data_IF_586633377972
#
_entry.id   IF_586633377972
#
_cell.length_a   1.000
_cell.length_b   1.000
_cell.length_c   1.000
_cell.angle_alpha   90.00
_cell.angle_beta   90.00
_cell.angle_gamma   90.00
#
_symmetry.space_group_name_H-M   'P 1'
#
loop_
_entity.id
_entity.type
_entity.pdbx_description
1 polymer ?
#
# COMPACT_ATOMS: atom_id res chain seq x y z
N UNK A 1 -87.61 -22.45 56.75
CA UNK A 1 -87.38 -21.36 55.16
C UNK A 1 -85.63 -21.71 55.50
N UNK A 2 -85.41 -22.65 54.39
CA UNK A 2 -83.94 -22.31 53.86
C UNK A 2 -82.87 -22.71 54.80
N UNK A 3 -82.11 -23.96 54.54
CA UNK A 3 -80.87 -24.29 53.41
C UNK A 3 -80.05 -23.56 54.44
N UNK A 4 -78.60 -24.99 54.73
CA UNK A 4 -78.55 -25.78 54.25
C UNK A 4 -76.68 -26.30 54.39
N UNK A 5 -76.82 -28.03 54.41
CA UNK A 5 -75.10 -28.67 54.39
C UNK A 5 -74.32 -28.19 55.08
N UNK A 6 -73.16 -29.18 55.45
CA UNK A 6 -72.63 -30.37 54.61
C UNK A 6 -71.63 -31.02 55.83
N UNK A 7 -71.70 -32.57 55.00
CA UNK A 7 -70.09 -33.58 56.16
C UNK A 7 -69.15 -33.07 56.60
N UNK A 8 -68.09 -33.70 57.56
CA UNK A 8 -67.12 -33.61 57.71
C UNK A 8 -66.63 -35.12 57.30
N UNK A 9 -65.49 -34.85 56.99
CA UNK A 9 -64.35 -36.47 56.77
C UNK A 9 -62.62 -36.59 57.95
N UNK A 10 -62.56 -37.12 58.08
CA UNK A 10 -61.35 -37.65 59.43
C UNK A 10 -59.98 -38.07 58.44
N UNK A 11 -58.99 -37.65 59.37
CA UNK A 11 -57.68 -38.10 59.17
C UNK A 11 -57.35 -39.43 59.35
N UNK A 12 -56.12 -39.32 58.31
CA UNK A 12 -55.73 -41.05 57.80
C UNK A 12 -54.30 -40.79 57.97
N UNK A 13 -52.89 -41.85 58.29
CA UNK A 13 -51.37 -41.16 58.27
C UNK A 13 -50.83 -42.40 57.24
N UNK A 14 -49.54 -42.37 57.79
CA UNK A 14 -48.39 -43.32 57.03
C UNK A 14 -47.83 -42.79 55.67
N UNK A 15 -46.14 -42.96 56.01
CA UNK A 15 -44.81 -42.87 57.25
C UNK A 15 -44.08 -42.10 56.03
N UNK A 16 -42.94 -41.92 56.82
CA UNK A 16 -41.40 -40.98 56.28
C UNK A 16 -41.05 -42.29 55.66
N UNK A 17 -40.74 -41.51 54.40
CA UNK A 17 -39.40 -42.29 53.67
C UNK A 17 -38.35 -40.98 53.22
N UNK A 18 -36.69 -41.23 53.53
CA UNK A 18 -35.59 -40.97 53.72
C UNK A 18 -34.93 -40.90 52.44
N UNK A 19 -34.92 -40.26 51.72
CA UNK A 19 -34.20 -40.26 50.14
C UNK A 19 -33.13 -39.06 50.20
N UNK A 20 -31.61 -39.46 50.31
CA UNK A 20 -30.94 -38.61 50.19
C UNK A 20 -30.61 -38.16 48.64
N UNK A 21 -30.51 -36.84 48.67
CA UNK A 21 -30.48 -36.17 47.09
C UNK A 21 -28.54 -35.90 47.74
N UNK A 22 -27.97 -36.33 47.03
CA UNK A 22 -26.87 -35.99 46.75
C UNK A 22 -26.84 -34.97 45.70
N UNK A 23 -26.96 -33.57 46.15
CA UNK A 23 -26.80 -32.27 45.41
C UNK A 23 -25.27 -32.35 44.96
N UNK A 24 -25.01 -32.66 43.54
CA UNK A 24 -24.09 -32.21 42.48
C UNK A 24 -24.33 -31.15 42.47
N UNK A 25 -23.01 -30.19 43.12
CA UNK A 25 -22.78 -28.90 43.15
C UNK A 25 -22.60 -29.00 41.31
N UNK A 26 -23.57 -29.00 40.28
CA UNK A 26 -22.84 -28.41 39.25
C UNK A 26 -22.19 -26.98 39.20
N UNK A 27 -20.54 -27.23 39.00
CA UNK A 27 -19.70 -26.18 38.95
C UNK A 27 -19.90 -25.86 37.52
N UNK A 28 -20.85 -24.58 37.38
CA UNK A 28 -21.11 -24.35 36.13
C UNK A 28 -20.03 -23.26 36.04
N UNK A 29 -19.31 -23.74 35.03
CA UNK A 29 -17.79 -22.88 34.35
C UNK A 29 -18.50 -22.49 33.06
N UNK A 30 -18.91 -21.06 33.78
CA UNK A 30 -19.91 -20.16 33.22
C UNK A 30 -18.56 -19.67 32.00
N UNK A 31 -19.12 -20.23 30.76
CA UNK A 31 -17.29 -18.95 29.53
C UNK A 31 -17.53 -17.89 29.87
N UNK A 32 -16.45 -17.67 30.39
CA UNK A 32 -16.28 -15.83 30.24
C UNK A 32 -16.43 -15.58 29.14
N UNK A 33 -16.84 -14.34 28.68
CA UNK A 33 -16.87 -14.05 27.12
C UNK A 33 -15.53 -13.28 27.03
N UNK A 34 -14.91 -14.17 26.59
CA UNK A 34 -13.39 -13.64 25.77
C UNK A 34 -14.09 -12.94 24.62
N UNK A 35 -14.31 -11.51 25.39
CA UNK A 35 -14.23 -9.82 24.53
C UNK A 35 -12.63 -9.59 23.54
N UNK A 36 -12.76 -9.27 22.72
CA UNK A 36 -11.46 -8.17 22.24
C UNK A 36 -10.66 -7.98 23.33
N UNK A 37 -11.58 -6.99 23.87
CA UNK A 37 -11.21 -6.03 25.74
C UNK A 37 -12.27 -6.29 26.39
N UNK A 38 -12.23 -7.93 26.50
CA UNK A 38 -13.33 -8.46 27.71
C UNK A 38 -12.60 -8.18 29.49
N UNK A 39 -12.95 -8.64 30.10
CA UNK A 39 -12.97 -8.24 31.53
C UNK A 39 -11.44 -8.64 31.88
N UNK A 40 -11.15 -7.21 32.58
CA UNK A 40 -9.73 -6.08 32.62
C UNK A 40 -9.01 -7.46 33.25
N UNK A 41 -9.81 -7.77 34.35
CA UNK A 41 -9.05 -8.48 35.47
C UNK A 41 -8.63 -9.79 35.47
N UNK A 42 -8.97 -10.61 34.14
CA UNK A 42 -9.14 -11.93 33.83
C UNK A 42 -7.77 -11.81 32.23
N UNK A 43 -7.54 -10.34 31.72
CA UNK A 43 -6.29 -9.78 30.50
C UNK A 43 -5.43 -10.11 31.67
N UNK A 44 -4.01 -9.95 30.67
CA UNK A 44 -2.36 -9.68 31.06
C UNK A 44 -2.78 -8.77 30.98
N UNK A 45 -2.24 -7.68 31.72
CA UNK A 45 -1.48 -6.30 32.17
C UNK A 45 -0.19 -6.11 30.27
N UNK A 46 -0.89 -5.46 30.22
CA UNK A 46 -0.33 -4.74 28.42
C UNK A 46 -0.31 -5.25 27.49
N UNK A 47 -1.32 -6.17 27.77
CA UNK A 47 -2.58 -6.55 26.55
C UNK A 47 -2.78 -5.63 25.82
N UNK A 48 -2.72 -5.55 24.11
CA UNK A 48 -3.57 -4.63 23.33
C UNK A 48 -5.19 -5.60 22.38
N UNK A 49 -6.16 -4.48 22.75
CA UNK A 49 -7.58 -4.96 22.43
C UNK A 49 -7.41 -3.82 20.99
N UNK A 50 -8.57 -4.30 20.17
CA UNK A 50 -8.78 -3.40 19.31
C UNK A 50 -10.62 -3.33 19.52
N UNK A 51 -10.96 -2.00 19.35
CA UNK A 51 -12.28 -2.20 19.60
C UNK A 51 -12.71 -1.06 19.19
N UNK A 52 -14.25 -0.99 18.22
CA UNK A 52 -15.11 0.17 17.21
C UNK A 52 -15.73 0.79 18.06
N UNK A 53 -15.32 0.83 19.53
CA UNK A 53 -16.20 2.28 20.26
C UNK A 53 -15.06 3.18 20.27
N UNK A 54 -15.63 4.23 20.23
CA UNK A 54 -14.90 6.01 20.67
C UNK A 54 -14.10 5.89 21.65
N UNK A 55 -14.20 4.66 22.24
CA UNK A 55 -13.04 5.33 23.95
C UNK A 55 -12.82 3.82 24.09
N UNK A 56 -12.04 3.58 25.11
CA UNK A 56 -11.11 2.66 25.96
C UNK A 56 -12.39 2.11 27.06
N UNK A 57 -12.54 0.51 27.24
CA UNK A 57 -13.37 0.18 28.51
C UNK A 57 -12.49 0.20 29.84
N UNK A 58 -13.28 0.27 30.55
CA UNK A 58 -12.70 0.70 32.15
C UNK A 58 -11.37 -0.32 31.95
N UNK A 59 -10.09 0.20 32.79
CA UNK A 59 -8.70 -0.26 32.89
C UNK A 59 -8.37 -0.40 31.80
N UNK A 60 -8.59 0.28 30.70
CA UNK A 60 -7.73 0.08 29.65
C UNK A 60 -7.45 1.68 29.25
N UNK A 61 -6.20 1.97 28.88
CA UNK A 61 -6.01 3.31 28.14
C UNK A 61 -5.65 3.23 26.50
N UNK A 62 -6.11 4.24 25.88
CA UNK A 62 -5.93 4.52 24.30
C UNK A 62 -4.51 4.28 24.26
N UNK A 63 -4.00 3.42 23.09
CA UNK A 63 -2.26 3.21 22.51
C UNK A 63 -2.08 4.41 21.94
N UNK A 64 -2.06 5.43 22.54
CA UNK A 64 -1.82 6.97 21.12
C UNK A 64 -0.91 7.53 21.60
N UNK A 65 0.47 6.75 22.33
CA UNK A 65 1.58 7.72 22.65
C UNK A 65 1.50 8.37 24.01
N UNK A 66 0.40 8.87 24.42
CA UNK A 66 -0.18 9.45 25.83
C UNK A 66 1.54 9.06 26.89
N UNK A 67 1.85 10.17 27.72
CA UNK A 67 2.58 9.99 28.88
C UNK A 67 1.81 9.82 30.12
N UNK A 68 1.91 9.03 30.87
CA UNK A 68 1.29 8.56 32.13
C UNK A 68 2.84 8.31 33.30
N UNK A 69 2.20 8.73 34.80
CA UNK A 69 2.85 8.72 35.63
C UNK A 69 3.49 6.95 35.97
N UNK A 70 4.77 7.07 36.31
CA UNK A 70 5.28 6.05 36.94
C UNK A 70 4.52 5.37 38.19
N UNK A 71 3.96 6.28 39.36
CA UNK A 71 3.39 6.54 40.52
C UNK A 71 2.17 5.94 40.38
N UNK A 72 1.35 5.85 38.85
CA UNK A 72 -0.15 5.48 39.29
C UNK A 72 0.11 3.83 38.27
N UNK A 73 0.59 3.77 37.26
CA UNK A 73 0.74 2.60 36.91
C UNK A 73 2.02 1.89 36.73
N UNK A 74 2.89 1.31 38.06
CA UNK A 74 3.94 0.76 38.70
C UNK A 74 4.23 -0.35 38.35
N UNK A 75 2.96 -1.20 37.91
CA UNK A 75 2.75 -2.46 37.29
C UNK A 75 2.91 -2.48 35.84
N UNK A 76 2.45 -1.40 35.01
CA UNK A 76 2.49 -1.50 33.55
C UNK A 76 3.53 -0.91 33.22
N UNK A 77 4.50 -0.06 34.14
CA UNK A 77 5.92 0.52 33.81
C UNK A 77 6.84 -0.54 34.03
N UNK A 78 6.61 -1.32 35.00
CA UNK A 78 7.71 -2.95 35.10
C UNK A 78 7.77 -3.87 33.97
N UNK A 79 6.83 -4.16 33.25
CA UNK A 79 6.50 -4.83 31.99
C UNK A 79 7.00 -3.73 30.42
N UNK A 80 7.04 -2.50 30.06
CA UNK A 80 6.86 -1.59 29.07
C UNK A 80 7.82 -0.60 29.24
N UNK A 81 8.94 -0.60 30.26
CA UNK A 81 9.48 0.48 30.73
C UNK A 81 9.65 1.86 30.25
N UNK A 82 10.41 2.00 29.18
CA UNK A 82 10.32 3.24 28.33
C UNK A 82 10.76 3.26 26.95
N UNK A 83 10.31 1.84 26.49
CA UNK A 83 10.61 1.63 24.92
C UNK A 83 9.45 2.54 23.78
N UNK A 84 8.74 2.87 24.47
CA UNK A 84 8.14 3.47 23.54
C UNK A 84 8.19 5.08 23.90
N UNK A 85 9.28 5.57 25.10
CA UNK A 85 9.23 6.93 25.37
C UNK A 85 9.40 7.53 26.99
N UNK A 86 9.00 8.62 27.40
CA UNK A 86 8.91 8.93 29.02
C UNK A 86 10.02 9.42 29.19
N UNK A 87 10.18 9.60 30.36
CA UNK A 87 11.87 9.76 31.52
C UNK A 87 12.31 9.26 32.03
N UNK A 88 11.47 7.91 32.09
CA UNK A 88 12.03 6.83 33.22
C UNK A 88 12.23 6.93 34.35
N UNK A 89 11.93 8.28 34.73
CA UNK A 89 11.91 8.54 36.35
C UNK A 89 10.50 8.84 37.10
N UNK A 90 10.06 9.64 36.35
CA UNK A 90 8.65 9.54 36.89
C UNK A 90 7.20 9.69 35.57
N UNK A 91 7.73 9.23 34.88
CA UNK A 91 6.68 9.27 33.63
C UNK A 91 7.41 7.81 32.24
N UNK A 92 6.27 7.52 31.50
CA UNK A 92 6.97 6.59 30.61
C UNK A 92 5.38 6.54 29.58
N UNK A 93 6.04 6.45 27.93
CA UNK A 93 4.89 6.84 27.08
C UNK A 93 3.75 5.09 27.07
N UNK A 94 2.95 5.04 26.45
CA UNK A 94 2.29 4.16 26.05
C UNK A 94 2.71 4.26 24.24
N UNK A 95 2.20 2.89 24.22
CA UNK A 95 2.26 2.52 22.40
C UNK A 95 1.31 3.48 21.99
N UNK A 96 2.21 3.90 20.87
CA UNK A 96 1.37 4.50 19.60
C UNK A 96 1.36 3.99 18.24
N UNK A 97 -0.40 3.40 18.56
CA UNK A 97 -0.88 2.78 17.45
C UNK A 97 -1.60 3.43 16.16
N UNK A 98 -1.81 5.00 16.32
CA UNK A 98 -2.25 5.65 15.60
C UNK A 98 -1.79 5.71 14.17
N UNK A 99 -2.01 5.78 13.35
CA UNK A 99 -1.63 5.40 11.89
C UNK A 99 -0.67 4.15 11.07
N UNK A 100 -0.85 3.35 12.05
CA UNK A 100 0.26 2.46 12.28
C UNK A 100 -0.31 0.78 12.54
N UNK A 101 0.02 -0.15 11.34
CA UNK A 101 0.07 -1.03 11.60
C UNK A 101 0.47 -2.09 12.95
N UNK A 102 0.41 -2.68 14.06
CA UNK A 102 1.05 -3.42 15.06
C UNK A 102 2.02 -4.58 13.90
N UNK A 103 3.13 -5.04 13.79
CA UNK A 103 3.61 -6.22 13.63
C UNK A 103 4.88 -7.20 14.33
N UNK A 104 5.48 -8.23 14.38
CA UNK A 104 6.14 -8.81 15.16
C UNK A 104 7.51 -8.19 15.24
N UNK A 105 7.50 -7.83 16.64
CA UNK A 105 8.93 -7.44 17.00
C UNK A 105 9.99 -8.58 17.15
N UNK A 106 11.52 -8.82 16.96
CA UNK A 106 12.22 -9.34 17.02
C UNK A 106 13.39 -9.35 15.83
N UNK A 107 13.88 -10.59 15.66
CA UNK A 107 14.84 -11.19 14.05
C UNK A 107 14.06 -12.40 13.58
N UNK A 108 13.82 -12.40 12.25
CA UNK A 108 12.75 -13.50 11.62
C UNK A 108 13.82 -14.10 10.83
N UNK A 109 14.34 -14.75 9.86
CA UNK A 109 15.21 -15.11 8.77
C UNK A 109 14.64 -14.98 8.22
N UNK A 110 15.40 -13.93 6.97
CA UNK A 110 14.75 -13.22 5.78
C UNK A 110 13.91 -11.69 5.80
N UNK A 111 13.93 -11.39 6.90
CA UNK A 111 13.26 -10.20 7.58
C UNK A 111 14.16 -9.43 8.42
N UNK A 112 13.57 -8.08 8.08
CA UNK A 112 14.03 -7.04 8.86
C UNK A 112 14.26 -7.16 10.47
N UNK A 113 15.10 -7.06 11.19
CA UNK A 113 14.49 -7.11 12.67
C UNK A 113 13.99 -5.58 13.19
N UNK A 114 12.70 -6.43 13.56
CA UNK A 114 11.94 -4.83 14.52
C UNK A 114 11.92 -5.18 16.07
N UNK A 115 12.50 -4.03 16.43
CA UNK A 115 12.73 -3.26 17.85
C UNK A 115 10.93 -3.38 18.40
N UNK A 116 11.05 -3.48 19.86
CA UNK A 116 9.83 -2.99 20.35
C UNK A 116 9.76 -1.18 20.38
N UNK A 117 8.54 -0.87 20.12
CA UNK A 117 8.54 0.35 20.25
C UNK A 117 9.18 1.19 18.66
N UNK A 118 9.60 0.82 17.59
CA UNK A 118 10.54 0.94 16.91
C UNK A 118 9.01 1.77 15.66
N UNK A 119 8.96 3.11 15.80
CA UNK A 119 8.23 3.70 14.62
C UNK A 119 9.17 3.20 13.09
N UNK A 120 8.51 2.49 12.48
CA UNK A 120 8.68 2.50 11.13
C UNK A 120 7.47 2.82 10.15
N UNK A 121 7.51 2.88 8.39
CA UNK A 121 7.21 2.97 7.72
C UNK A 121 6.75 4.46 7.75
N UNK A 122 6.49 4.67 6.32
CA UNK A 122 5.64 6.25 6.63
C UNK A 122 4.39 6.16 5.37
N UNK A 123 3.54 7.25 6.16
CA UNK A 123 2.21 7.30 4.91
C UNK A 123 2.57 7.55 3.49
N UNK A 124 3.05 8.48 3.34
CA UNK A 124 3.48 8.54 1.77
C UNK A 124 5.04 9.08 1.84
N UNK A 125 5.37 8.49 0.65
CA UNK A 125 6.95 8.67 0.29
C UNK A 125 7.01 9.54 -1.35
N UNK A 126 7.95 10.51 -0.95
CA UNK A 126 8.12 11.05 -2.34
C UNK A 126 8.86 10.59 -3.10
N UNK A 127 8.25 10.67 -4.39
CA UNK A 127 9.39 9.91 -5.66
C UNK A 127 10.15 10.68 -6.55
N UNK A 128 11.69 10.54 -5.99
CA UNK A 128 12.56 11.11 -6.59
C UNK A 128 13.45 10.42 -7.66
N UNK A 129 14.03 10.72 -9.16
CA UNK A 129 14.86 10.40 -9.54
C UNK A 129 15.75 9.01 -9.00
N UNK A 130 16.55 9.58 -8.26
CA UNK A 130 17.10 8.87 -7.36
C UNK A 130 16.41 7.62 -6.42
N UNK A 131 15.11 7.26 -6.32
CA UNK A 131 14.53 6.12 -5.66
C UNK A 131 13.74 6.17 -6.80
N UNK A 132 13.77 5.90 -8.05
CA UNK A 132 13.39 4.93 -9.48
C UNK A 132 14.60 4.17 -9.56
N UNK A 133 14.17 2.87 -9.93
CA UNK A 133 14.33 1.46 -10.35
C UNK A 133 15.56 2.57 -11.77
N UNK A 134 17.22 2.38 -12.17
CA UNK A 134 17.89 2.48 -13.62
C UNK A 134 16.66 1.96 -14.70
N UNK A 135 15.99 2.85 -15.39
CA UNK A 135 15.39 2.54 -16.39
C UNK A 135 15.94 3.26 -17.51
N UNK A 136 15.61 2.88 -19.09
CA UNK A 136 15.93 3.69 -19.89
C UNK A 136 14.94 3.18 -20.88
N UNK A 137 14.93 3.75 -22.08
CA UNK A 137 13.88 3.80 -23.31
C UNK A 137 14.96 3.64 -24.76
N UNK A 138 14.61 3.21 -25.60
CA UNK A 138 15.50 2.61 -26.18
C UNK A 138 14.33 3.77 -27.22
N UNK A 139 14.54 4.81 -27.92
CA UNK A 139 14.32 5.90 -28.98
C UNK A 139 14.49 5.05 -30.33
N UNK A 140 14.35 4.54 -30.95
CA UNK A 140 14.09 4.05 -33.14
C UNK A 140 13.60 5.13 -33.63
N UNK A 141 14.28 6.24 -34.24
CA UNK A 141 13.80 6.99 -34.97
C UNK A 141 14.37 6.35 -36.50
N UNK A 142 13.42 6.51 -37.24
CA UNK A 142 12.71 6.15 -38.89
C UNK A 142 12.82 6.95 -39.50
N UNK A 143 13.78 7.08 -40.39
CA UNK A 143 14.13 8.45 -41.23
C UNK A 143 15.57 8.49 -41.96
N UNK A 144 16.21 9.18 -42.70
CA UNK A 144 17.88 9.69 -42.70
C UNK A 144 18.28 9.93 -41.91
N UNK A 145 19.44 9.18 -41.69
CA UNK A 145 20.20 9.52 -40.93
C UNK A 145 20.73 10.84 -40.68
N UNK A 146 21.08 11.64 -39.47
CA UNK A 146 22.30 12.57 -39.85
C UNK A 146 23.54 12.30 -39.92
N UNK A 147 24.08 12.21 -41.73
CA UNK A 147 24.98 11.78 -42.44
C UNK A 147 24.78 12.08 -43.93
N UNK A 148 25.68 12.32 -44.11
CA UNK A 148 25.59 12.63 -45.61
C UNK A 148 25.53 11.82 -46.52
N UNK A 149 24.00 11.21 -46.29
CA UNK A 149 23.39 10.34 -47.49
C UNK A 149 23.30 10.43 -48.88
N UNK A 150 22.96 9.18 -49.67
CA UNK A 150 22.48 9.37 -51.00
C UNK A 150 20.53 9.18 -51.13
N UNK A 151 20.30 10.15 -51.36
CA UNK A 151 18.81 10.27 -51.42
C UNK A 151 18.54 9.22 -53.01
N UNK A 152 17.56 8.43 -52.71
CA UNK A 152 16.98 7.74 -53.58
C UNK A 152 15.88 8.04 -54.60
N UNK A 153 16.25 9.31 -55.36
CA UNK A 153 15.21 9.78 -56.11
C UNK A 153 15.10 9.03 -57.67
N UNK A 154 13.92 8.20 -57.76
CA UNK A 154 13.34 7.66 -58.98
C UNK A 154 12.81 8.96 -60.07
N UNK A 155 14.19 8.83 -60.81
CA UNK A 155 13.73 9.76 -62.25
C UNK A 155 11.96 9.78 -62.65
N UNK A 156 11.11 10.59 -62.56
CA UNK A 156 10.25 10.58 -63.29
C UNK A 156 10.05 10.24 -64.70
N UNK A 157 9.38 9.58 -65.44
CA UNK A 157 9.62 9.82 -67.19
C UNK A 157 9.36 11.20 -67.25
N UNK A 158 9.81 11.80 -68.39
CA UNK A 158 10.14 12.99 -69.20
C UNK A 158 8.14 14.19 -69.16
N UNK A 159 7.66 15.25 -68.26
CA UNK A 159 6.97 15.52 -69.12
C UNK A 159 7.27 17.01 -69.39
N UNK A 160 8.47 17.24 -69.62
CA UNK A 160 9.41 18.50 -70.29
C UNK A 160 9.88 18.73 -71.86
N UNK A 161 8.86 20.06 -72.30
CA UNK A 161 9.51 20.17 -73.82
C UNK A 161 11.11 20.09 -74.61
N UNK A 162 11.38 20.59 -73.45
CA UNK A 162 13.10 20.35 -73.50
C UNK A 162 13.87 19.26 -73.28
N UNK A 163 13.44 18.27 -73.88
CA UNK A 163 14.18 16.88 -73.79
C UNK A 163 15.81 17.02 -73.37
N UNK A 164 16.69 16.22 -72.32
CA UNK A 164 17.84 16.35 -72.05
C UNK A 164 18.52 15.25 -73.24
N UNK A 165 19.74 15.65 -73.23
CA UNK A 165 20.46 14.81 -74.48
C UNK A 165 19.94 13.62 -74.52
N UNK A 166 20.16 13.21 -75.56
CA UNK A 166 19.66 11.93 -75.67
C UNK A 166 20.27 10.75 -75.07
N UNK A 167 19.27 10.03 -74.13
CA UNK A 167 19.89 9.31 -72.93
C UNK A 167 19.86 9.54 -71.63
N UNK A 168 19.59 10.95 -71.54
CA UNK A 168 19.25 11.99 -69.92
C UNK A 168 18.01 11.71 -69.44
N UNK A 169 17.47 11.92 -68.33
CA UNK A 169 16.20 11.74 -67.58
C UNK A 169 16.19 12.38 -66.33
N UNK A 170 15.19 13.65 -66.32
CA UNK A 170 15.36 14.73 -65.23
C UNK A 170 15.14 14.21 -63.85
N UNK A 171 15.88 14.52 -62.59
CA UNK A 171 15.78 13.97 -61.41
C UNK A 171 14.45 14.61 -60.79
N UNK A 172 13.84 15.64 -61.51
CA UNK A 172 12.78 16.48 -60.40
C UNK A 172 11.73 16.14 -62.02
N UNK A 173 10.19 15.84 -61.86
CA UNK A 173 8.89 16.13 -62.10
C UNK A 173 8.69 17.46 -62.69
N UNK A 174 7.63 18.08 -63.77
CA UNK A 174 6.98 19.36 -63.93
C UNK A 174 6.29 19.46 -62.89
N UNK A 175 6.54 20.95 -62.15
CA UNK A 175 5.44 21.40 -61.13
C UNK A 175 4.34 21.84 -61.91
N UNK A 176 3.20 21.96 -62.30
CA UNK A 176 2.42 22.79 -62.76
C UNK A 176 2.73 23.43 -64.44
N UNK A 177 3.29 22.28 -65.00
CA UNK A 177 3.29 22.78 -66.40
C UNK A 177 4.16 23.63 -66.71
N UNK A 178 5.09 24.10 -65.89
CA UNK A 178 6.52 24.87 -66.60
C UNK A 178 7.10 24.14 -66.93
N UNK A 179 8.27 25.07 -67.86
CA UNK A 179 9.49 24.18 -68.40
C UNK A 179 10.42 24.41 -67.17
N UNK A 180 11.11 23.04 -66.90
CA UNK A 180 12.24 22.67 -66.03
C UNK A 180 13.78 22.49 -66.91
N UNK A 181 14.23 23.57 -67.03
CA UNK A 181 16.26 23.35 -66.84
C UNK A 181 16.51 23.03 -65.76
N UNK A 182 16.10 21.74 -65.54
CA UNK A 182 16.77 21.32 -64.26
C UNK A 182 17.37 20.23 -64.45
N UNK A 183 18.27 19.86 -62.93
CA UNK A 183 19.34 19.09 -62.66
C UNK A 183 19.02 17.31 -63.56
N UNK A 184 19.44 16.98 -64.65
CA UNK A 184 19.27 15.25 -64.85
C UNK A 184 20.61 14.34 -64.66
N UNK A 185 19.71 13.11 -65.10
CA UNK A 185 20.64 11.84 -64.54
C UNK A 185 20.36 11.44 -65.94
N UNK A 186 21.45 10.26 -66.01
CA UNK A 186 21.85 9.40 -67.41
C UNK A 186 21.17 8.19 -66.79
N UNK A 187 20.67 7.95 -65.67
CA UNK A 187 20.02 6.50 -65.37
C UNK A 187 18.77 6.74 -66.29
N UNK A 188 18.14 5.16 -66.33
CA UNK A 188 16.96 4.89 -67.52
C UNK A 188 15.78 5.41 -66.96
N UNK A 189 14.45 6.37 -66.96
CA UNK A 189 13.21 6.38 -66.16
C UNK A 189 12.75 5.03 -66.26
N UNK A 190 12.47 5.10 -65.09
CA UNK A 190 12.09 3.26 -64.28
C UNK A 190 13.02 2.53 -63.93
N UNK A 191 14.50 2.87 -64.33
CA UNK A 191 15.41 2.21 -63.68
C UNK A 191 15.87 2.20 -61.98
N UNK A 192 16.96 2.05 -61.74
CA UNK A 192 17.79 1.91 -60.65
C UNK A 192 17.91 3.55 -60.41
N UNK A 193 17.48 4.10 -59.21
CA UNK A 193 17.07 5.20 -58.64
C UNK A 193 18.29 6.03 -58.66
N UNK A 194 18.33 7.40 -58.88
CA UNK A 194 19.54 8.04 -59.02
C UNK A 194 19.78 8.57 -57.61
N UNK A 195 20.97 8.36 -57.29
CA UNK A 195 22.10 8.96 -56.11
C UNK A 195 21.99 10.24 -56.34
N UNK A 196 21.28 10.88 -54.99
CA UNK A 196 22.20 12.41 -55.40
C UNK A 196 22.92 12.50 -54.22
N UNK A 197 24.47 13.00 -54.48
CA UNK A 197 25.22 13.11 -53.74
C UNK A 197 25.51 14.09 -53.18
N UNK A 198 25.66 14.33 -51.66
CA UNK A 198 26.13 15.49 -50.63
C UNK A 198 24.25 16.02 -50.71
N UNK A 199 23.50 15.14 -49.95
CA UNK A 199 22.09 16.09 -49.54
C UNK A 199 22.09 15.39 -48.06
N UNK A 200 21.93 16.60 -47.51
CA UNK A 200 22.43 16.39 -45.82
C UNK A 200 20.64 16.32 -45.50
N UNK A 201 20.32 15.46 -44.97
CA UNK A 201 19.03 15.57 -44.13
C UNK A 201 19.78 15.54 -42.76
N UNK A 202 19.07 16.53 -41.82
CA UNK A 202 19.80 16.65 -40.86
C UNK A 202 17.97 16.16 -39.33
N UNK A 203 18.14 15.10 -39.05
CA UNK A 203 17.24 15.02 -38.41
C UNK A 203 18.06 15.48 -37.20
N UNK A 204 17.21 16.21 -36.12
CA UNK A 204 17.32 17.36 -34.96
C UNK A 204 17.44 15.40 -33.88
N UNK A 205 18.25 15.39 -33.19
CA UNK A 205 18.70 14.47 -32.61
C UNK A 205 18.70 15.02 -31.07
N UNK A 206 19.17 16.64 -30.92
CA UNK A 206 18.60 16.75 -29.64
C UNK A 206 17.63 17.34 -29.21
N UNK A 207 17.39 16.22 -28.42
CA UNK A 207 15.79 15.83 -28.18
C UNK A 207 15.15 14.70 -27.61
N UNK A 208 15.78 13.48 -28.47
CA UNK A 208 15.37 12.25 -28.31
C UNK A 208 16.05 11.73 -26.93
N UNK A 209 16.22 12.24 -26.11
CA UNK A 209 16.02 11.71 -24.48
C UNK A 209 14.76 11.44 -24.10
N UNK A 210 14.73 10.53 -23.70
CA UNK A 210 13.33 10.04 -22.49
C UNK A 210 14.12 10.56 -21.29
N UNK A 211 14.33 11.60 -20.89
CA UNK A 211 14.53 11.95 -19.09
C UNK A 211 13.79 11.34 -18.73
N UNK A 212 14.43 10.77 -17.27
CA UNK A 212 13.25 9.77 -16.32
C UNK A 212 12.82 10.91 -15.80
N UNK A 213 11.25 10.83 -15.98
CA UNK A 213 10.67 12.29 -15.45
C UNK A 213 9.53 11.65 -14.40
N UNK A 214 10.46 12.53 -13.39
CA UNK A 214 9.18 11.67 -12.03
C UNK A 214 8.94 13.04 -11.66
N UNK A 215 7.65 13.04 -11.46
CA UNK A 215 6.84 14.50 -10.85
C UNK A 215 7.35 15.03 -9.82
N UNK A 216 8.10 14.14 -9.17
CA UNK A 216 8.50 14.78 -7.29
C UNK A 216 7.16 15.13 -6.83
N UNK A 217 6.38 14.56 -7.27
CA UNK A 217 4.60 14.26 -5.94
C UNK A 217 5.18 13.46 -5.16
N UNK A 218 4.23 13.86 -4.11
CA UNK A 218 3.98 12.54 -2.66
C UNK A 218 3.14 11.90 -3.36
N UNK A 219 3.48 10.11 -3.07
CA UNK A 219 2.54 9.21 -3.73
C UNK A 219 2.15 8.36 -1.89
N UNK A 220 0.91 8.51 -1.84
CA UNK A 220 0.45 7.99 -0.43
C UNK A 220 0.48 6.61 -0.73
N UNK A 221 1.50 5.59 0.07
CA UNK A 221 1.57 4.77 0.42
C UNK A 221 1.12 3.62 1.60
N UNK A 222 -0.40 4.03 1.34
CA UNK A 222 -1.37 3.66 3.00
C UNK A 222 -1.84 2.52 1.91
N UNK A 223 -2.19 1.60 2.45
CA UNK A 223 -3.43 0.65 1.87
C UNK A 223 -4.11 0.50 2.41
N UNK A 224 -5.24 -0.06 1.52
CA UNK A 224 -6.92 0.61 2.16
C UNK A 224 -7.14 0.36 3.90
N UNK A 225 -7.43 0.78 4.78
CA UNK A 225 -7.69 0.62 6.14
C UNK A 225 -8.71 1.20 6.86
N UNK A 226 -9.52 0.89 7.52
CA UNK A 226 -10.55 1.58 8.50
C UNK A 226 -9.66 1.98 9.70
N UNK A 227 -10.50 2.92 10.22
CA UNK A 227 -9.71 3.38 11.59
C UNK A 227 -10.19 2.48 12.80
N UNK A 228 -9.90 1.70 13.12
CA UNK A 228 -10.35 1.14 15.00
C UNK A 228 -9.42 1.54 16.56
N UNK A 229 -10.32 1.66 17.44
CA UNK A 229 -9.07 2.16 18.53
C UNK A 229 -8.50 0.93 19.42
N UNK A 230 -7.23 1.25 19.33
CA UNK A 230 -6.46 0.53 19.97
C UNK A 230 -6.43 1.06 21.56
N UNK A 231 -6.59 0.24 22.37
CA UNK A 231 -6.69 0.20 23.97
C UNK A 231 -6.05 -0.99 24.43
N UNK A 232 -5.12 -0.52 25.39
CA UNK A 232 -4.17 -1.56 26.02
C UNK A 232 -4.80 -1.22 27.96
N UNK A 233 -4.56 -2.58 28.45
CA UNK A 233 -5.01 -2.94 29.58
C UNK A 233 -3.55 -2.47 30.36
N UNK A 234 -4.20 -1.81 31.24
CA UNK A 234 -3.65 -0.38 32.42
C UNK A 234 -3.76 -1.61 33.75
N UNK A 235 -4.38 -2.07 33.88
CA UNK A 235 -4.69 -2.60 35.14
C UNK A 235 -5.36 -4.13 34.81
N UNK A 236 -4.58 -4.68 34.77
CA UNK A 236 -5.21 -6.50 34.39
C UNK A 236 -4.03 -7.18 35.45
N UNK A 237 -4.07 -8.23 35.31
CA UNK A 237 -3.46 -9.95 35.74
C UNK A 237 -1.54 -9.65 35.48
N UNK A 238 -1.18 -9.20 36.31
CA UNK A 238 0.23 -9.31 36.03
C UNK A 238 1.03 -10.48 35.40
N UNK A 239 1.40 -10.38 34.03
CA UNK A 239 1.99 -12.03 33.70
C UNK A 239 3.13 -12.37 34.28
N UNK A 240 3.69 -13.54 34.89
CA UNK A 240 4.44 -14.07 35.46
C UNK A 240 5.80 -14.43 34.75
N UNK A 241 6.84 -14.00 34.91
CA UNK A 241 7.97 -14.03 33.86
C UNK A 241 8.64 -15.57 34.48
N UNK A 242 8.42 -16.32 32.86
CA UNK A 242 8.61 -18.23 32.94
C UNK A 242 10.07 -18.12 33.55
#
# INVERSE_FOLDING_TARGET
MMLQRQNPIRRSLIPVALGAAATLGALTVAPGSAGACGDPSTAYMGSVCMTAASFCPDHYLPADGSIVSISEYQALFSLLGCEYGGDCRSTFALPDLRGRSPVGAGQSPGLMPVQRGQKRGTEAVTQTVDTMAPHSHTITATGPATGGGTIDVVPGAASGTTQPAAGNTYLLGAVGGKANDGPYTTASAGGDPAKVAGVSVTMDSTGLAADPTGGGKPQINLPPQLGVLFCINADGLYPPRP
#
